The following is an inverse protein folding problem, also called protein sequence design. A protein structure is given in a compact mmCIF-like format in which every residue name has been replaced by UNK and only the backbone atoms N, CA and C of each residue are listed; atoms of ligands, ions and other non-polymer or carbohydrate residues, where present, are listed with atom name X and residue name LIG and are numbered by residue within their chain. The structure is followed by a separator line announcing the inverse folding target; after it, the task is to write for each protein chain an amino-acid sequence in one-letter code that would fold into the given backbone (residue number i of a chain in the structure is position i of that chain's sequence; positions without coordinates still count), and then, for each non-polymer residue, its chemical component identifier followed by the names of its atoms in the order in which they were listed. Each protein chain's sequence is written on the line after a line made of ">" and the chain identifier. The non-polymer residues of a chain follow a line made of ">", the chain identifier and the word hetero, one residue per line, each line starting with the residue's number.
data_IF_001318061585
#
_entry.id   IF_001318061585
#
_cell.length_a   1.000
_cell.length_b   1.000
_cell.length_c   1.000
_cell.angle_alpha   90.00
_cell.angle_beta   90.00
_cell.angle_gamma   90.00
#
_symmetry.space_group_name_H-M   'P 1'
#
loop_
_entity.id
_entity.type
_entity.pdbx_description
1 polymer ?
#
# COMPACT_ATOMS: atom_id res chain seq x y z
N UNK A 1 70.60 7.25 -46.84
CA UNK A 1 70.34 8.10 -45.54
C UNK A 1 69.37 7.93 -44.82
N UNK A 2 68.80 6.30 -44.10
CA UNK A 2 67.26 6.17 -43.67
C UNK A 2 67.48 7.21 -42.17
N UNK A 3 66.13 8.25 -43.16
CA UNK A 3 65.72 9.20 -42.09
C UNK A 3 65.20 8.69 -40.50
N UNK A 4 66.26 9.16 -39.89
CA UNK A 4 65.26 8.80 -38.34
C UNK A 4 64.02 8.86 -37.60
N UNK A 5 63.39 7.92 -37.55
CA UNK A 5 62.13 8.26 -37.54
C UNK A 5 61.71 8.31 -35.95
N UNK A 6 61.12 9.90 -35.91
CA UNK A 6 61.06 10.38 -34.86
C UNK A 6 59.54 10.34 -34.66
N UNK A 7 58.92 9.77 -33.11
CA UNK A 7 57.47 9.31 -32.81
C UNK A 7 57.03 11.07 -32.50
N UNK A 8 55.82 11.18 -33.09
CA UNK A 8 54.85 12.49 -33.13
C UNK A 8 55.33 13.13 -31.72
N UNK A 9 55.55 14.18 -31.23
CA UNK A 9 55.38 14.56 -29.81
C UNK A 9 54.02 14.04 -29.14
N UNK A 10 53.97 13.89 -28.00
CA UNK A 10 52.81 13.91 -27.62
C UNK A 10 52.10 14.98 -27.02
N UNK A 11 50.85 15.29 -27.59
CA UNK A 11 49.92 16.21 -27.20
C UNK A 11 50.32 16.72 -25.89
N UNK A 12 49.96 17.91 -25.72
CA UNK A 12 50.19 19.03 -24.64
C UNK A 12 49.25 18.58 -23.80
N UNK A 13 49.21 18.05 -22.51
CA UNK A 13 48.60 17.79 -21.39
C UNK A 13 47.38 19.14 -21.48
N UNK A 14 46.04 18.89 -21.37
CA UNK A 14 44.96 19.96 -21.10
C UNK A 14 45.55 20.70 -20.27
N UNK A 15 45.05 21.89 -20.48
CA UNK A 15 45.08 22.96 -19.46
C UNK A 15 44.22 22.93 -17.81
N UNK A 16 43.14 21.97 -18.08
CA UNK A 16 42.60 21.53 -17.07
C UNK A 16 41.75 19.97 -17.16
N UNK A 17 43.03 18.69 -16.74
CA UNK A 17 43.00 17.90 -16.85
C UNK A 17 42.04 17.30 -15.71
N UNK A 18 41.65 17.80 -14.48
CA UNK A 18 40.87 18.03 -13.69
C UNK A 18 39.14 17.78 -14.15
N UNK A 19 38.75 19.40 -15.26
CA UNK A 19 37.58 19.46 -15.73
C UNK A 19 37.57 18.38 -16.62
N UNK A 20 38.17 17.91 -16.95
CA UNK A 20 38.55 17.08 -18.44
C UNK A 20 37.91 15.46 -18.00
N UNK A 21 38.37 14.78 -16.71
CA UNK A 21 37.66 13.85 -16.27
C UNK A 21 36.35 14.11 -15.66
N UNK A 22 36.13 15.08 -14.75
CA UNK A 22 34.66 15.61 -14.60
C UNK A 22 33.69 15.38 -15.56
N UNK A 23 34.09 15.78 -16.95
CA UNK A 23 33.49 16.08 -17.58
C UNK A 23 32.86 14.53 -18.43
N UNK A 24 33.72 13.68 -18.52
CA UNK A 24 33.56 12.36 -18.94
C UNK A 24 32.95 11.79 -18.03
N UNK A 25 33.23 11.75 -16.35
CA UNK A 25 32.59 10.91 -15.67
C UNK A 25 30.71 11.36 -15.48
N UNK A 26 30.71 12.79 -16.15
CA UNK A 26 29.47 12.85 -15.88
C UNK A 26 28.67 12.76 -17.30
N UNK A 27 29.40 11.97 -18.48
CA UNK A 27 28.63 11.63 -19.84
C UNK A 27 27.84 10.76 -19.12
N UNK A 28 26.92 10.81 -20.69
CA UNK A 28 25.84 9.90 -20.59
C UNK A 28 26.51 8.52 -21.14
N UNK A 29 27.32 8.31 -22.03
CA UNK A 29 28.37 6.90 -21.82
C UNK A 29 28.89 6.61 -20.75
N UNK A 30 29.30 7.22 -19.90
CA UNK A 30 29.60 7.13 -18.52
C UNK A 30 29.09 6.15 -17.95
N UNK A 31 27.34 6.68 -17.89
CA UNK A 31 26.18 6.73 -16.65
C UNK A 31 25.87 5.03 -17.44
N UNK A 32 25.46 5.49 -18.74
CA UNK A 32 25.41 3.90 -19.40
C UNK A 32 26.11 2.58 -19.15
N UNK A 33 27.83 2.78 -19.57
CA UNK A 33 28.92 2.15 -19.19
C UNK A 33 28.83 1.49 -17.99
N UNK A 34 27.91 1.90 -16.97
CA UNK A 34 28.24 1.83 -15.37
C UNK A 34 26.61 0.63 -15.36
N UNK A 35 25.59 1.27 -15.73
CA UNK A 35 24.54 0.29 -16.12
C UNK A 35 24.51 -0.74 -16.46
N UNK A 36 25.51 -0.87 -17.65
CA UNK A 36 25.45 -1.99 -18.49
C UNK A 36 26.21 -2.95 -17.78
N UNK A 37 27.44 -2.40 -16.64
CA UNK A 37 28.81 -2.93 -15.68
C UNK A 37 27.90 -3.20 -14.85
N UNK A 38 26.84 -2.71 -13.88
CA UNK A 38 26.00 -3.38 -13.09
C UNK A 38 25.22 -4.56 -13.38
N UNK A 39 24.65 -4.62 -14.78
CA UNK A 39 23.84 -5.73 -15.03
C UNK A 39 24.82 -6.77 -15.42
N UNK A 40 25.90 -6.60 -16.09
CA UNK A 40 26.90 -7.99 -16.62
C UNK A 40 27.51 -8.21 -15.43
N UNK A 41 27.24 -9.49 -14.23
CA UNK A 41 27.41 -10.31 -13.50
C UNK A 41 28.45 -10.18 -13.10
N UNK A 42 29.66 -9.36 -12.33
CA UNK A 42 30.50 -9.84 -11.28
C UNK A 42 30.13 -9.68 -10.24
N UNK A 43 31.27 -9.85 -9.40
CA UNK A 43 30.94 -9.57 -7.78
C UNK A 43 30.38 -8.34 -7.50
N UNK A 44 30.86 -7.00 -8.25
CA UNK A 44 30.64 -5.67 -8.15
C UNK A 44 29.12 -5.50 -8.07
N UNK A 45 28.49 -6.17 -9.02
CA UNK A 45 26.83 -5.99 -8.93
C UNK A 45 26.21 -6.61 -7.82
N UNK A 46 26.87 -8.02 -7.82
CA UNK A 46 25.61 -8.52 -6.34
C UNK A 46 26.22 -7.08 -5.56
N UNK A 47 26.85 -6.75 -4.72
CA UNK A 47 27.45 -5.71 -4.08
C UNK A 47 26.28 -4.80 -4.31
N UNK A 48 26.15 -3.80 -4.93
CA UNK A 48 25.45 -2.78 -5.69
C UNK A 48 23.96 -3.47 -5.51
N UNK A 49 23.52 -4.38 -5.66
CA UNK A 49 21.97 -4.98 -5.55
C UNK A 49 22.31 -4.79 -4.32
N UNK A 50 22.77 -5.31 -3.26
CA UNK A 50 22.55 -5.55 -1.79
C UNK A 50 22.50 -3.98 -1.30
N UNK A 51 23.39 -2.90 -1.56
CA UNK A 51 22.82 -1.50 -1.46
C UNK A 51 21.74 -0.94 -1.66
N UNK A 52 21.67 -1.15 -3.04
CA UNK A 52 20.26 -0.54 -3.48
C UNK A 52 18.90 -1.61 -2.42
N UNK A 53 18.71 -2.62 -2.34
CA UNK A 53 17.71 -3.17 -1.85
C UNK A 53 18.07 -2.51 -0.20
N UNK A 54 19.20 -2.68 0.30
CA UNK A 54 19.43 -1.40 1.83
C UNK A 54 18.49 -0.23 1.53
N UNK A 55 18.84 0.41 0.68
CA UNK A 55 18.53 1.83 0.52
C UNK A 55 17.17 1.77 -0.12
N UNK A 56 16.54 0.57 -0.73
CA UNK A 56 15.42 0.80 -1.34
C UNK A 56 14.20 0.95 0.28
N UNK A 57 14.76 -0.14 1.24
CA UNK A 57 14.44 -0.18 2.71
C UNK A 57 14.25 1.10 3.39
N UNK A 58 15.19 1.55 3.25
CA UNK A 58 15.79 2.79 4.21
C UNK A 58 14.47 4.21 3.45
N UNK A 59 14.60 4.02 1.92
CA UNK A 59 13.41 5.02 1.25
C UNK A 59 12.25 4.44 1.72
N UNK A 60 11.72 3.10 2.44
CA UNK A 60 10.85 2.85 2.96
C UNK A 60 10.43 2.69 4.96
N UNK A 61 11.64 3.31 4.97
CA UNK A 61 11.89 3.75 6.45
C UNK A 61 12.02 2.52 7.33
N UNK A 62 12.30 1.68 6.81
CA UNK A 62 12.71 0.16 7.29
C UNK A 62 13.67 0.37 8.96
N UNK A 63 14.55 0.91 8.20
CA UNK A 63 15.62 0.65 9.33
C UNK A 63 15.88 2.22 10.46
N UNK A 64 14.58 3.41 10.09
CA UNK A 64 14.45 4.42 10.90
C UNK A 64 13.67 3.87 12.09
N UNK A 65 14.34 4.24 13.49
CA UNK A 65 13.62 4.25 14.38
C UNK A 65 12.41 4.94 14.90
N UNK A 66 11.35 4.44 15.39
CA UNK A 66 9.77 5.16 15.59
C UNK A 66 10.09 6.55 16.25
N UNK A 67 11.12 6.72 17.09
CA UNK A 67 11.05 7.82 18.34
C UNK A 67 11.89 8.84 16.97
N UNK A 68 12.42 8.46 15.47
CA UNK A 68 12.88 9.48 14.65
C UNK A 68 11.71 10.23 14.24
N UNK A 69 10.53 8.78 13.87
CA UNK A 69 9.44 9.48 13.10
C UNK A 69 8.15 10.47 13.86
N UNK A 70 8.41 9.69 15.28
CA UNK A 70 7.26 10.57 16.11
C UNK A 70 8.08 10.99 17.20
N UNK A 71 8.76 12.05 17.54
CA UNK A 71 9.65 12.44 18.52
C UNK A 71 9.30 12.87 19.52
N UNK A 72 7.83 13.38 19.84
CA UNK A 72 7.04 13.40 20.93
C UNK A 72 5.76 12.78 20.90
N UNK A 73 5.26 12.37 22.08
CA UNK A 73 4.17 11.16 22.17
C UNK A 73 2.64 12.51 21.87
N UNK A 74 2.74 13.56 21.78
CA UNK A 74 1.55 14.23 21.63
C UNK A 74 1.51 14.67 20.16
N UNK A 75 2.20 14.37 18.79
CA UNK A 75 2.45 14.22 17.83
C UNK A 75 1.47 13.05 17.11
N UNK A 76 1.63 11.42 18.10
CA UNK A 76 0.50 10.90 18.20
C UNK A 76 0.37 9.93 19.19
N UNK A 77 -1.01 10.99 19.47
CA UNK A 77 -1.76 10.90 21.04
C UNK A 77 -2.58 9.53 20.96
N UNK A 78 -3.27 8.61 22.28
CA UNK A 78 -3.87 7.24 22.05
C UNK A 78 -5.39 7.30 20.95
N UNK A 79 -5.58 6.86 20.04
CA UNK A 79 -6.56 6.47 19.31
C UNK A 79 -6.93 7.96 18.95
N UNK A 80 -5.36 7.84 18.19
CA UNK A 80 -5.73 9.01 17.13
C UNK A 80 -4.62 8.60 15.94
N UNK A 81 -5.18 9.34 14.70
CA UNK A 81 -4.68 8.98 13.32
C UNK A 81 -4.14 10.18 12.82
N UNK A 82 -3.11 9.88 11.77
CA UNK A 82 -2.19 10.87 11.26
C UNK A 82 -2.16 10.72 9.43
N UNK A 83 -2.59 11.39 9.38
CA UNK A 83 -2.01 11.67 7.63
C UNK A 83 -0.94 12.13 7.11
N UNK A 84 0.52 11.89 6.84
CA UNK A 84 1.53 12.60 6.51
C UNK A 84 1.69 12.47 4.63
N UNK A 85 2.90 13.46 4.51
CA UNK A 85 3.39 13.06 3.02
C UNK A 85 5.51 13.22 3.57
N UNK A 86 5.68 12.30 2.77
CA UNK A 86 7.58 12.09 2.52
C UNK A 86 7.98 13.44 1.90
N UNK A 87 8.46 14.40 2.51
CA UNK A 87 9.50 15.20 1.46
C UNK A 87 10.70 14.49 0.34
N UNK A 88 10.31 14.89 -0.51
CA UNK A 88 11.70 13.77 -1.09
C UNK A 88 12.83 15.04 -1.03
N UNK A 89 12.81 15.80 -0.73
CA UNK A 89 13.98 16.17 -0.19
C UNK A 89 14.94 15.98 0.76
N UNK A 90 14.23 16.01 1.91
CA UNK A 90 14.65 14.87 3.31
C UNK A 90 14.76 13.41 2.99
N UNK A 91 14.20 12.54 2.32
CA UNK A 91 14.92 11.28 1.63
C UNK A 91 15.68 11.36 0.62
N UNK A 92 16.24 11.98 -0.11
CA UNK A 92 17.61 12.48 -0.80
C UNK A 92 18.56 13.29 -0.05
N UNK A 93 18.56 14.34 1.26
CA UNK A 93 19.63 14.08 2.05
C UNK A 93 19.46 12.74 3.02
N UNK A 94 18.72 11.81 3.28
CA UNK A 94 19.06 11.06 3.96
C UNK A 94 19.78 9.43 3.25
N UNK A 95 19.41 9.41 1.61
CA UNK A 95 20.27 8.80 0.80
C UNK A 95 21.58 8.59 0.54
N UNK A 96 21.38 10.54 0.75
CA UNK A 96 22.84 11.05 0.67
C UNK A 96 23.94 11.05 1.59
N UNK A 97 23.32 10.97 2.75
CA UNK A 97 24.32 10.56 4.18
C UNK A 97 24.66 9.45 3.94
N UNK A 98 23.88 8.44 3.68
CA UNK A 98 24.19 7.12 3.39
C UNK A 98 25.01 6.48 2.72
N UNK A 99 24.88 7.35 1.64
CA UNK A 99 26.39 7.46 0.33
C UNK A 99 27.71 8.09 0.81
N UNK A 100 27.57 8.51 1.57
CA UNK A 100 28.89 9.98 1.64
C UNK A 100 29.69 9.22 2.36
N UNK A 101 29.52 7.93 3.13
CA UNK A 101 30.51 6.85 3.86
C UNK A 101 31.59 6.50 2.67
N UNK A 102 33.04 7.53 3.83
CA UNK A 102 34.08 7.06 3.34
C UNK A 102 34.61 8.27 1.88
N UNK A 103 34.20 9.40 1.68
CA UNK A 103 34.59 10.61 1.11
C UNK A 103 36.24 11.18 1.60
N UNK A 104 37.25 10.87 1.35
CA UNK A 104 38.13 11.57 1.99
C UNK A 104 38.89 12.76 1.11
N UNK A 105 38.51 12.70 0.15
CA UNK A 105 39.10 13.39 -1.31
C UNK A 105 37.95 13.81 -2.37
N UNK A 106 38.00 15.20 -3.25
CA UNK A 106 37.80 15.53 -4.19
C UNK A 106 37.44 14.47 -5.29
N UNK A 107 38.31 13.33 -5.42
CA UNK A 107 38.32 12.50 -6.38
C UNK A 107 37.32 11.57 -6.09
N UNK A 108 36.98 11.24 -4.94
CA UNK A 108 36.02 9.87 -4.09
C UNK A 108 34.72 10.95 -4.08
N UNK A 109 34.56 12.10 -3.75
CA UNK A 109 33.14 12.67 -4.08
C UNK A 109 32.80 12.57 -5.22
N UNK A 110 33.44 13.09 -6.27
CA UNK A 110 33.32 12.45 -7.56
C UNK A 110 32.51 11.30 -8.25
N UNK A 111 33.41 10.68 -7.78
CA UNK A 111 33.55 8.71 -7.94
C UNK A 111 31.85 8.73 -7.39
N UNK A 112 31.31 8.77 -6.19
CA UNK A 112 30.53 8.65 -5.27
C UNK A 112 29.47 9.37 -6.14
N UNK A 113 29.38 10.80 -6.48
CA UNK A 113 28.53 11.60 -7.37
C UNK A 113 27.71 10.63 -8.47
N UNK A 114 28.84 10.27 -9.38
CA UNK A 114 28.62 9.59 -10.56
C UNK A 114 27.97 7.98 -10.18
N UNK A 115 28.66 7.44 -9.09
CA UNK A 115 27.95 6.21 -9.15
C UNK A 115 26.61 6.31 -8.15
N UNK A 116 25.99 6.82 -7.03
CA UNK A 116 24.72 7.21 -6.32
C UNK A 116 24.17 7.44 -6.86
N UNK A 117 23.82 8.17 -8.29
CA UNK A 117 22.69 8.57 -9.13
C UNK A 117 22.23 7.16 -9.74
N UNK A 118 22.74 6.14 -10.15
CA UNK A 118 22.73 4.77 -10.81
C UNK A 118 22.05 3.63 -9.67
N UNK A 119 22.99 4.09 -8.15
CA UNK A 119 22.45 3.32 -6.98
C UNK A 119 21.22 3.67 -6.79
N UNK A 120 20.79 5.37 -6.53
CA UNK A 120 19.49 5.91 -6.25
C UNK A 120 18.41 5.73 -6.79
N UNK A 121 18.47 5.39 -8.45
CA UNK A 121 17.45 4.92 -9.41
C UNK A 121 17.06 3.12 -8.90
N UNK A 122 18.33 2.84 -8.85
CA UNK A 122 17.78 1.44 -8.18
C UNK A 122 17.75 1.06 -7.08
N UNK A 123 17.82 1.86 -6.60
CA UNK A 123 16.80 2.08 -4.47
C UNK A 123 15.43 2.24 -4.91
N UNK A 124 15.31 3.22 -5.64
CA UNK A 124 13.77 3.43 -6.01
C UNK A 124 12.73 2.81 -7.02
N UNK A 125 13.45 2.06 -7.87
CA UNK A 125 12.84 0.66 -8.28
C UNK A 125 12.62 -0.34 -7.68
N UNK A 126 13.48 -0.73 -6.02
CA UNK A 126 13.70 -1.71 -5.14
C UNK A 126 11.95 -1.06 -4.44
N UNK A 127 12.46 0.14 -3.46
CA UNK A 127 11.30 0.35 -2.76
C UNK A 127 9.73 0.47 -3.56
N UNK A 128 9.99 0.58 -4.92
CA UNK A 128 8.39 0.75 -5.77
C UNK A 128 8.53 -0.78 -5.58
N UNK A 129 8.61 -1.81 -6.02
CA UNK A 129 9.02 -3.29 -6.28
C UNK A 129 8.81 -4.07 -4.16
N UNK A 130 8.83 -3.15 -3.46
CA UNK A 130 9.86 -4.00 -2.64
C UNK A 130 8.07 -5.05 -1.70
N UNK A 131 7.12 -4.20 -1.80
CA UNK A 131 5.62 -5.24 -1.32
C UNK A 131 5.63 -6.21 -2.25
N UNK A 132 5.46 -5.93 -3.55
CA UNK A 132 5.01 -7.18 -4.23
C UNK A 132 6.14 -8.10 -4.52
N UNK A 133 7.68 -7.94 -3.89
CA UNK A 133 8.17 -8.89 -4.28
C UNK A 133 8.10 -9.48 -2.73
N UNK A 134 8.11 -8.63 -1.93
CA UNK A 134 7.29 -9.60 0.26
C UNK A 134 6.30 -10.48 -0.55
N UNK A 135 5.00 -10.37 -1.32
CA UNK A 135 3.83 -11.19 -1.80
C UNK A 135 4.23 -12.36 -2.61
N UNK A 136 5.21 -12.39 -3.23
CA UNK A 136 5.92 -13.71 -4.05
C UNK A 136 5.06 -13.54 -5.51
N UNK A 137 4.89 -12.32 -5.73
CA UNK A 137 3.85 -12.19 -6.70
C UNK A 137 4.60 -10.91 -8.17
N UNK A 138 5.69 -10.62 -7.40
CA UNK A 138 6.65 -9.49 -8.14
C UNK A 138 6.83 -11.02 -9.51
N UNK A 139 6.48 -10.06 -10.83
CA UNK A 139 6.88 -10.57 -12.24
C UNK A 139 8.09 -11.26 -12.18
N UNK A 140 8.83 -12.16 -12.32
CA UNK A 140 10.06 -12.89 -13.13
C UNK A 140 10.30 -11.89 -13.96
N UNK A 141 9.79 -11.42 -14.59
CA UNK A 141 10.06 -11.00 -15.85
C UNK A 141 9.64 -9.12 -15.75
N UNK A 142 10.01 -8.23 -15.60
CA UNK A 142 9.57 -6.76 -15.44
C UNK A 142 9.21 -6.61 -17.29
N UNK A 143 7.53 -6.67 -17.36
CA UNK A 143 7.49 -6.15 -18.60
C UNK A 143 7.69 -4.77 -18.72
N UNK A 144 7.88 -4.50 -19.49
CA UNK A 144 8.02 -2.96 -20.45
C UNK A 144 7.22 -1.86 -19.67
N UNK A 145 7.57 -1.16 -18.80
CA UNK A 145 6.35 -0.23 -18.26
C UNK A 145 5.84 0.47 -19.68
N UNK A 146 4.42 0.69 -19.61
CA UNK A 146 3.91 1.43 -20.94
C UNK A 146 4.51 2.59 -20.88
N UNK A 147 5.47 3.76 -22.23
CA UNK A 147 6.07 4.52 -22.06
C UNK A 147 5.25 5.74 -21.95
N UNK A 148 3.82 6.04 -21.57
CA UNK A 148 3.36 6.96 -21.20
C UNK A 148 3.43 7.29 -19.78
N UNK A 149 4.55 6.72 -19.03
CA UNK A 149 4.59 7.15 -17.84
C UNK A 149 6.54 8.13 -17.90
N UNK A 150 6.35 9.18 -18.61
CA UNK A 150 7.15 10.10 -18.49
C UNK A 150 7.92 10.37 -16.91
N UNK A 151 8.66 9.65 -16.84
CA UNK A 151 9.26 9.63 -14.88
C UNK A 151 10.87 8.51 -15.67
N UNK A 152 11.84 8.86 -15.27
CA UNK A 152 13.21 8.73 -14.59
C UNK A 152 12.75 7.74 -13.63
N UNK A 153 13.09 6.76 -13.50
CA UNK A 153 13.13 5.74 -12.26
C UNK A 153 12.91 6.24 -10.79
N UNK A 154 11.96 7.15 -10.53
CA UNK A 154 11.97 8.15 -9.63
C UNK A 154 10.84 7.43 -8.72
N UNK A 155 10.66 7.53 -6.84
CA UNK A 155 9.59 6.93 -6.11
C UNK A 155 8.91 8.03 -6.66
N UNK A 156 7.37 8.28 -6.70
CA UNK A 156 6.34 9.05 -6.66
C UNK A 156 6.36 9.79 -5.56
N UNK A 157 5.42 10.68 -5.69
CA UNK A 157 5.45 11.55 -4.13
C UNK A 157 4.48 10.03 -2.97
N UNK A 158 5.74 10.31 -2.34
CA UNK A 158 5.18 8.97 -1.26
C UNK A 158 4.28 9.99 -0.03
N UNK A 159 2.65 9.24 0.19
CA UNK A 159 2.31 9.89 1.13
C UNK A 159 2.31 8.30 2.28
N UNK A 160 1.38 9.08 3.44
CA UNK A 160 1.79 8.13 4.57
C UNK A 160 0.08 8.18 5.63
N UNK A 161 0.06 7.28 6.38
CA UNK A 161 -0.72 6.98 7.72
C UNK A 161 -0.01 6.60 8.86
N UNK A 162 -0.22 7.11 9.59
CA UNK A 162 0.23 6.54 11.24
C UNK A 162 -1.38 6.77 12.39
N UNK A 163 -1.49 5.54 12.34
CA UNK A 163 -2.73 5.01 13.07
C UNK A 163 -2.10 4.43 14.62
N UNK A 164 -2.12 5.11 15.66
CA UNK A 164 -2.28 4.39 17.31
C UNK A 164 -4.03 4.22 18.02
N UNK A 165 -4.14 2.85 18.09
CA UNK A 165 -5.54 2.87 18.43
C UNK A 165 -5.45 1.01 18.86
N UNK A 166 -6.31 0.94 19.93
CA UNK A 166 -6.93 -0.29 20.15
C UNK A 166 -7.16 -1.10 19.39
N UNK A 167 -7.50 -0.75 18.25
CA UNK A 167 -7.84 -1.30 16.71
C UNK A 167 -6.61 -2.49 16.25
N UNK A 168 -5.62 -1.41 16.13
CA UNK A 168 -4.42 -1.93 15.61
C UNK A 168 -4.53 -3.72 16.22
N UNK A 169 -4.10 -3.52 17.56
CA UNK A 169 -4.04 -4.84 18.27
C UNK A 169 -5.15 -5.81 18.37
N UNK A 170 -6.31 -5.09 18.19
CA UNK A 170 -7.40 -6.16 18.46
C UNK A 170 -7.78 -7.14 16.50
N UNK A 171 -7.10 -6.32 15.68
CA UNK A 171 -6.99 -7.00 14.23
C UNK A 171 -5.82 -6.74 13.75
N UNK A 172 -4.99 -7.43 14.05
CA UNK A 172 -3.52 -7.81 13.59
C UNK A 172 -3.70 -7.90 11.88
N UNK A 173 -4.37 -8.29 11.13
CA UNK A 173 -4.44 -8.70 9.81
C UNK A 173 -5.58 -7.13 9.41
N UNK A 174 -5.57 -6.12 10.00
CA UNK A 174 -6.89 -4.70 9.41
C UNK A 174 -6.07 -4.70 8.33
N UNK A 175 -7.32 -4.44 7.20
CA UNK A 175 -6.88 -4.27 5.95
C UNK A 175 -7.05 -2.58 5.64
N UNK A 176 -6.08 -2.08 5.28
CA UNK A 176 -5.80 -0.57 4.30
C UNK A 176 -5.74 -0.85 2.49
N UNK A 177 -6.79 0.41 2.69
CA UNK A 177 -7.11 0.65 0.77
C UNK A 177 -6.83 2.29 0.98
N UNK A 178 -6.45 2.54 0.04
CA UNK A 178 -6.39 3.98 -0.54
C UNK A 178 -6.64 3.65 -2.13
N UNK A 179 -7.15 5.15 -2.40
CA UNK A 179 -7.48 5.16 -3.73
C UNK A 179 -7.54 6.92 -4.16
N UNK A 180 -7.35 7.09 -5.19
CA UNK A 180 -7.08 8.34 -5.71
C UNK A 180 -8.04 9.30 -5.97
N UNK A 181 -8.29 10.54 -6.59
CA UNK A 181 -9.16 11.59 -6.49
C UNK A 181 -10.17 10.82 -8.16
N UNK A 182 -9.59 9.86 -9.16
CA UNK A 182 -10.39 9.23 -9.81
C UNK A 182 -10.84 8.18 -9.47
N UNK A 183 -10.20 7.63 -8.04
CA UNK A 183 -11.09 6.41 -7.20
C UNK A 183 -10.23 4.92 -7.86
N UNK A 184 -9.45 5.30 -8.42
CA UNK A 184 -8.49 4.10 -8.78
C UNK A 184 -7.49 3.82 -7.58
N UNK A 185 -7.22 2.26 -7.10
CA UNK A 185 -6.31 1.96 -6.00
C UNK A 185 -4.88 2.30 -6.18
N UNK A 186 -4.78 2.69 -5.42
CA UNK A 186 -3.01 3.54 -4.80
C UNK A 186 -2.47 2.22 -4.57
N UNK A 187 -0.85 2.13 -4.82
CA UNK A 187 -0.44 1.08 -4.27
C UNK A 187 0.25 1.16 -3.07
N UNK A 188 0.13 0.47 -2.46
CA UNK A 188 0.43 0.40 -0.70
C UNK A 188 2.52 0.05 -0.62
N UNK A 189 3.21 1.18 -0.42
CA UNK A 189 4.74 0.83 -0.43
C UNK A 189 5.12 0.13 0.55
N UNK A 190 4.47 -0.02 2.05
CA UNK A 190 5.04 -0.68 3.36
C UNK A 190 3.92 -0.03 4.17
N UNK A 191 3.33 -1.49 4.75
CA UNK A 191 2.25 -1.76 5.36
C UNK A 191 3.06 -2.32 7.20
N UNK A 192 2.99 -1.72 8.20
CA UNK A 192 4.24 -2.48 8.84
C UNK A 192 3.49 -2.03 10.46
N UNK A 193 3.53 -2.94 11.55
CA UNK A 193 3.16 -2.59 12.83
C UNK A 193 4.59 -2.27 13.55
N UNK A 194 4.54 -0.97 14.32
CA UNK A 194 5.57 -0.27 14.54
C UNK A 194 5.70 -0.52 16.43
N UNK A 195 4.64 -1.21 16.71
CA UNK A 195 4.00 -1.45 17.87
C UNK A 195 2.71 -2.19 17.72
N UNK A 196 2.48 -3.20 18.97
CA UNK A 196 0.96 -3.88 19.25
C UNK A 196 -0.23 -2.47 18.44
N UNK A 197 0.07 -1.54 18.79
CA UNK A 197 -1.13 -0.80 18.65
C UNK A 197 -0.87 0.86 17.80
N UNK A 198 0.19 0.59 17.23
CA UNK A 198 0.37 1.59 16.24
C UNK A 198 0.74 0.82 14.79
N UNK A 199 0.29 1.68 13.99
CA UNK A 199 0.15 0.79 12.56
C UNK A 199 0.73 2.14 11.62
N UNK A 200 1.69 1.76 10.62
CA UNK A 200 2.21 2.76 9.41
C UNK A 200 1.94 2.43 8.06
N UNK A 201 1.20 2.97 7.10
CA UNK A 201 1.27 2.59 6.06
C UNK A 201 1.75 3.90 5.18
N UNK A 202 2.32 3.15 3.74
CA UNK A 202 2.87 4.47 2.80
C UNK A 202 2.56 3.85 1.45
N UNK A 203 1.88 5.03 1.21
CA UNK A 203 1.15 5.03 -0.08
C UNK A 203 1.98 5.76 -1.67
N UNK A 204 2.27 4.81 -2.58
CA UNK A 204 2.79 5.65 -3.76
C UNK A 204 1.99 6.52 -4.28
N UNK A 205 1.76 7.42 -3.94
CA UNK A 205 0.84 8.70 -4.56
C UNK A 205 0.05 9.24 -3.46
N UNK A 206 -0.73 10.31 -3.82
CA UNK A 206 -1.87 11.05 -2.66
C UNK A 206 -3.17 10.11 -2.82
N UNK A 207 -3.50 9.74 -1.52
CA UNK A 207 -5.02 9.41 -1.24
C UNK A 207 -5.94 10.24 -1.33
N UNK A 208 -6.56 10.57 -2.08
CA UNK A 208 -8.11 11.10 -1.82
C UNK A 208 -9.38 10.39 -0.63
N UNK A 209 -9.23 9.09 -0.68
CA UNK A 209 -9.50 8.53 0.04
C UNK A 209 -8.72 7.28 0.61
N UNK A 210 -9.35 7.07 2.03
CA UNK A 210 -8.26 6.36 3.04
C UNK A 210 -9.04 5.12 3.63
N UNK A 211 -9.70 3.95 3.16
CA UNK A 211 -10.36 3.03 4.05
C UNK A 211 -9.71 2.13 4.89
N UNK A 212 -10.01 1.94 5.93
CA UNK A 212 -10.16 0.81 7.25
C UNK A 212 -10.71 -0.22 7.24
N UNK A 213 -10.38 -1.30 7.05
CA UNK A 213 -11.86 -2.77 7.28
C UNK A 213 -11.06 -3.34 8.34
N UNK A 214 -12.31 -3.78 8.54
CA UNK A 214 -11.50 -5.34 9.24
C UNK A 214 -11.31 -6.43 8.45
N UNK A 215 -10.37 -7.42 8.93
CA UNK A 215 -9.82 -8.78 8.13
C UNK A 215 -11.29 -9.34 7.46
N UNK A 216 -10.80 -9.26 6.27
CA UNK A 216 -12.36 -10.04 5.22
C UNK A 216 -11.81 -11.80 5.21
N UNK A 217 -11.00 -12.06 6.86
CA UNK A 217 -10.65 -13.54 6.50
C UNK A 217 -11.84 -14.82 7.12
N UNK A 218 -12.92 -13.91 7.40
CA UNK A 218 -14.17 -15.23 8.29
C UNK A 218 -15.29 -14.63 8.18
N UNK A 219 -16.22 -15.45 7.39
CA UNK A 219 -18.22 -15.48 7.65
C UNK A 219 -18.63 -15.00 8.94
N UNK A 220 -18.43 -13.98 9.64
CA UNK A 220 -19.49 -13.62 10.57
C UNK A 220 -20.93 -13.83 10.44
N UNK A 221 -21.64 -14.26 11.01
CA UNK A 221 -23.35 -14.62 11.39
C UNK A 221 -23.51 -13.79 12.06
N UNK A 222 -24.58 -12.36 12.22
CA UNK A 222 -24.41 -11.54 13.50
C UNK A 222 -25.75 -10.88 13.03
N UNK A 223 -26.06 -10.26 13.92
CA UNK A 223 -26.56 -8.45 14.21
C UNK A 223 -25.85 -7.54 14.30
N UNK A 224 -26.32 -6.58 13.78
CA UNK A 224 -25.55 -5.29 14.12
C UNK A 224 -26.11 -4.47 15.42
N UNK A 225 -25.31 -3.75 16.09
CA UNK A 225 -25.02 -2.87 17.48
C UNK A 225 -26.57 -2.85 17.91
N UNK A 226 -27.71 -2.63 17.00
CA UNK A 226 -29.10 -2.31 17.31
C UNK A 226 -29.90 -3.70 17.26
N UNK A 227 -29.52 -4.73 16.90
CA UNK A 227 -30.28 -6.32 16.46
C UNK A 227 -31.26 -5.88 15.41
N UNK A 228 -30.50 -5.15 14.58
CA UNK A 228 -30.95 -5.12 13.22
C UNK A 228 -30.18 -6.01 12.07
N UNK A 229 -30.59 -6.55 11.09
CA UNK A 229 -29.92 -7.30 10.20
C UNK A 229 -30.02 -6.06 8.75
N UNK A 230 -29.49 -6.18 7.50
CA UNK A 230 -29.93 -5.98 6.15
C UNK A 230 -30.96 -6.77 5.56
N UNK A 231 -32.03 -6.49 4.98
CA UNK A 231 -32.46 -7.39 3.97
C UNK A 231 -31.82 -8.24 2.94
N UNK A 232 -31.51 -8.61 2.41
CA UNK A 232 -30.78 -9.35 1.29
C UNK A 232 -31.37 -10.62 0.33
N UNK A 233 -31.85 -9.79 -1.19
CA UNK A 233 -31.73 -10.86 -1.78
C UNK A 233 -31.96 -12.19 -2.06
N UNK A 234 -32.96 -12.77 -1.82
CA UNK A 234 -32.83 -14.66 -2.01
C UNK A 234 -33.88 -14.82 -3.37
N UNK A 235 -33.91 -14.42 -4.26
CA UNK A 235 -35.02 -14.43 -5.51
C UNK A 235 -34.00 -14.79 -6.53
N UNK A 236 -33.55 -15.90 -7.28
CA UNK A 236 -32.61 -15.91 -8.20
C UNK A 236 -32.84 -14.91 -9.33
N UNK A 237 -32.34 -14.51 -10.28
CA UNK A 237 -32.58 -14.01 -11.74
C UNK A 237 -33.68 -14.77 -12.59
N UNK A 238 -33.97 -14.40 -13.29
CA UNK A 238 -34.98 -13.22 -13.50
C UNK A 238 -36.12 -12.84 -12.22
N UNK A 239 -36.34 -13.88 -11.32
CA UNK A 239 -37.27 -13.63 -9.97
C UNK A 239 -36.82 -12.25 -9.69
N UNK A 240 -35.63 -11.66 -9.00
CA UNK A 240 -35.33 -10.99 -8.86
C UNK A 240 -35.62 -9.43 -9.09
N UNK A 241 -36.23 -8.94 -8.17
CA UNK A 241 -36.90 -7.39 -8.59
C UNK A 241 -35.19 -6.41 -8.35
N UNK A 242 -36.00 -5.63 -9.80
CA UNK A 242 -34.18 -5.09 -10.65
C UNK A 242 -33.47 -5.95 -10.71
N UNK A 243 -33.05 -6.81 -11.00
CA UNK A 243 -32.16 -7.71 -11.57
C UNK A 243 -31.25 -8.10 -10.52
N UNK A 244 -31.36 -7.55 -9.09
CA UNK A 244 -30.60 -7.74 -8.66
C UNK A 244 -30.03 -9.33 -8.27
N UNK A 245 -28.71 -9.67 -7.64
CA UNK A 245 -27.87 -11.16 -7.76
C UNK A 245 -28.77 -11.29 -6.20
N UNK A 246 -28.54 -12.51 -6.07
CA UNK A 246 -28.46 -13.68 -5.54
C UNK A 246 -27.84 -12.90 -3.69
N UNK A 247 -28.04 -12.73 -2.76
CA UNK A 247 -27.05 -12.17 -1.67
C UNK A 247 -26.97 -10.36 -1.76
N UNK A 248 -27.41 -9.96 -3.01
CA UNK A 248 -27.51 -8.30 -3.14
C UNK A 248 -28.27 -7.70 -1.77
N UNK A 249 -27.91 -6.53 -0.82
CA UNK A 249 -28.73 -6.29 -0.17
C UNK A 249 -30.13 -5.63 -0.77
N UNK A 250 -31.33 -5.41 -0.46
CA UNK A 250 -32.37 -4.67 -1.06
C UNK A 250 -32.51 -3.47 -0.50
N UNK A 251 -31.86 -2.79 0.46
CA UNK A 251 -31.67 -1.55 -0.06
C UNK A 251 -30.99 -1.20 1.40
N UNK A 252 -29.97 0.32 2.00
CA UNK A 252 -29.67 0.62 2.86
C UNK A 252 -30.63 0.79 4.32
N UNK A 253 -31.77 1.33 3.67
CA UNK A 253 -33.08 1.12 5.44
C UNK A 253 -33.74 0.26 5.18
N UNK A 254 -33.72 -1.23 4.24
CA UNK A 254 -34.31 -2.19 4.71
C UNK A 254 -33.72 -2.66 5.46
N UNK A 255 -34.41 -3.11 6.88
CA UNK A 255 -33.21 -3.70 8.25
C UNK A 255 -34.62 -4.53 8.68
N UNK A 256 -34.65 -5.30 9.25
CA UNK A 256 -35.15 -6.26 10.21
C UNK A 256 -34.46 -6.78 11.87
N UNK A 257 -35.57 -6.19 12.66
CA UNK A 257 -35.16 -7.12 13.80
C UNK A 257 -35.39 -7.94 14.90
N UNK A 258 -34.24 -8.78 14.57
CA UNK A 258 -34.16 -10.22 14.73
C UNK A 258 -33.98 -10.46 16.86
N UNK A 259 -33.59 -9.18 17.44
CA UNK A 259 -33.56 -9.66 18.56
C UNK A 259 -34.91 -9.17 19.40
N UNK A 260 -35.67 -9.00 18.60
CA UNK A 260 -37.65 -8.93 18.91
C UNK A 260 -37.96 -10.67 19.21
N UNK A 261 -37.04 -11.48 18.84
CA UNK A 261 -37.63 -12.75 18.32
C UNK A 261 -37.04 -13.67 19.20
N UNK A 262 -36.27 -13.16 20.24
CA UNK A 262 -36.02 -14.09 21.25
C UNK A 262 -36.64 -14.65 22.23
N UNK A 263 -36.52 -15.75 22.20
CA UNK A 263 -37.23 -16.85 23.10
C UNK A 263 -37.11 -16.60 24.60
N UNK A 264 -38.57 -16.40 25.03
CA UNK A 264 -38.78 -15.64 26.41
C UNK A 264 -38.73 -16.91 27.71
N UNK A 265 -37.95 -16.87 28.29
CA UNK A 265 -37.30 -17.94 28.93
C UNK A 265 -36.59 -17.56 30.70
N UNK A 266 -36.49 -17.92 31.58
CA UNK A 266 -35.65 -17.65 32.92
C UNK A 266 -34.00 -17.27 33.03
N UNK A 267 -33.89 -17.24 31.92
CA UNK A 267 -32.45 -16.87 31.35
C UNK A 267 -31.72 -15.95 30.24
N UNK A 268 -31.74 -14.92 30.52
CA UNK A 268 -31.27 -13.07 30.11
C UNK A 268 -31.51 -14.33 28.07
N UNK A 269 -32.06 -13.48 27.88
CA UNK A 269 -32.58 -14.05 26.25
C UNK A 269 -31.39 -13.92 25.43
N UNK A 270 -30.71 -15.04 25.17
CA UNK A 270 -29.78 -15.70 23.86
C UNK A 270 -30.27 -16.71 22.90
N UNK A 271 -31.34 -16.92 22.72
CA UNK A 271 -31.84 -17.95 21.95
C UNK A 271 -32.89 -17.67 21.24
N UNK A 272 -32.58 -17.75 19.60
CA UNK A 272 -33.60 -17.19 18.68
C UNK A 272 -35.00 -17.97 18.79
N UNK A 273 -36.22 -17.73 18.43
CA UNK A 273 -37.05 -18.60 18.53
C UNK A 273 -37.17 -18.22 17.12
N UNK A 274 -37.16 -19.28 16.53
CA UNK A 274 -37.41 -19.55 15.14
C UNK A 274 -38.66 -19.91 14.54
N UNK A 275 -39.71 -20.28 15.72
CA UNK A 275 -40.70 -19.90 15.26
C UNK A 275 -41.74 -18.87 15.16
N UNK A 276 -41.61 -17.63 16.06
CA UNK A 276 -41.62 -16.15 15.87
C UNK A 276 -40.98 -15.84 14.53
N UNK A 277 -39.59 -15.87 14.65
CA UNK A 277 -38.50 -15.31 13.79
C UNK A 277 -38.45 -15.41 12.67
N UNK A 278 -39.04 -16.88 11.71
CA UNK A 278 -38.97 -17.55 10.49
C UNK A 278 -40.46 -16.62 9.63
N UNK A 279 -41.43 -16.64 10.23
CA UNK A 279 -42.66 -15.74 9.65
C UNK A 279 -42.71 -15.04 9.12
N UNK A 280 -42.09 -14.07 10.60
CA UNK A 280 -41.78 -12.53 10.38
C UNK A 280 -41.09 -11.80 9.72
N UNK A 281 -39.49 -12.86 9.33
CA UNK A 281 -38.54 -12.51 7.97
C UNK A 281 -39.40 -12.48 6.50
N UNK A 282 -39.93 -14.22 7.03
CA UNK A 282 -40.66 -14.07 5.28
C UNK A 282 -41.49 -12.65 5.16
N UNK A 283 -42.55 -12.61 5.99
CA UNK A 283 -43.12 -11.42 5.72
C UNK A 283 -42.40 -10.03 5.61
N UNK A 284 -41.36 -9.96 5.89
CA UNK A 284 -40.39 -8.72 5.70
C UNK A 284 -39.96 -8.98 4.78
N UNK A 285 -39.38 -10.21 4.01
CA UNK A 285 -38.44 -10.22 2.89
C UNK A 285 -39.90 -10.00 1.77
N UNK A 286 -40.87 -11.12 1.67
CA UNK A 286 -41.79 -10.81 0.54
C UNK A 286 -42.55 -9.13 0.53
N UNK A 287 -42.60 -8.27 1.58
CA UNK A 287 -42.84 -6.95 1.48
C UNK A 287 -41.85 -6.23 0.80
N UNK A 288 -40.53 -6.68 1.16
CA UNK A 288 -39.08 -5.84 0.82
C UNK A 288 -38.98 -6.18 -1.13
N UNK A 289 -39.32 -7.34 -1.39
CA UNK A 289 -39.67 -7.61 -2.69
C UNK A 289 -40.54 -7.55 -3.31
N UNK A 290 -41.87 -7.43 -2.83
CA UNK A 290 -43.05 -6.86 -3.35
C UNK A 290 -43.42 -8.49 -3.91
N UNK A 291 -42.71 -9.51 -3.50
CA UNK A 291 -43.56 -11.36 -4.27
C UNK A 291 -43.04 -12.02 -3.41
N UNK A 292 -43.82 -13.02 -3.03
CA UNK A 292 -43.42 -14.13 -2.02
C UNK A 292 -42.30 -14.65 -2.66
N UNK A 293 -41.40 -14.79 -1.50
CA UNK A 293 -39.73 -15.41 -1.85
C UNK A 293 -39.75 -16.78 -1.62
N UNK A 294 -41.02 -17.75 -1.07
CA UNK A 294 -41.01 -18.81 -0.57
C UNK A 294 -40.80 -19.01 1.13
N UNK A 295 -40.41 -20.56 1.39
CA UNK A 295 -40.04 -21.03 2.42
C UNK A 295 -38.35 -21.13 2.36
N UNK A 296 -38.59 -20.30 3.68
CA UNK A 296 -36.85 -19.79 4.51
C UNK A 296 -36.33 -21.50 4.99
N UNK A 297 -35.51 -21.45 4.48
CA UNK A 297 -34.27 -22.28 4.74
C UNK A 297 -33.17 -22.07 5.73
N UNK A 298 -32.49 -23.17 6.35
CA UNK A 298 -31.22 -22.80 7.11
C UNK A 298 -30.45 -21.83 6.51
N UNK A 299 -29.88 -22.15 5.20
CA UNK A 299 -29.20 -21.77 4.09
C UNK A 299 -29.62 -19.55 3.87
N UNK A 300 -30.78 -20.02 3.38
CA UNK A 300 -31.42 -18.70 3.35
C UNK A 300 -31.60 -17.75 4.55
N UNK A 301 -31.65 -18.38 5.97
CA UNK A 301 -31.48 -17.67 7.11
C UNK A 301 -30.33 -17.09 7.34
N UNK A 302 -28.88 -18.32 7.02
CA UNK A 302 -27.46 -18.11 7.58
C UNK A 302 -27.35 -16.61 6.16
N UNK A 303 -27.63 -17.02 4.99
CA UNK A 303 -27.62 -15.74 4.06
C UNK A 303 -28.03 -14.19 4.84
N UNK A 304 -29.32 -14.10 5.10
CA UNK A 304 -29.85 -13.37 5.74
C UNK A 304 -29.00 -12.38 7.38
N UNK A 305 -28.21 -13.41 8.17
CA UNK A 305 -27.40 -13.20 8.97
C UNK A 305 -26.09 -12.99 8.80
N UNK A 306 -25.60 -12.84 7.52
CA UNK A 306 -24.14 -12.65 7.43
C UNK A 306 -23.91 -11.13 7.69
N UNK A 307 -22.94 -11.15 8.84
CA UNK A 307 -22.15 -9.62 8.61
C UNK A 307 -20.96 -9.47 7.94
N UNK A 308 -21.20 -8.14 7.31
CA UNK A 308 -19.85 -7.55 6.61
C UNK A 308 -18.89 -7.27 7.53
N UNK A 309 -17.49 -6.96 7.52
CA UNK A 309 -16.78 -6.47 7.63
C UNK A 309 -16.84 -4.94 7.63
N UNK A 310 -16.82 -4.57 9.31
CA UNK A 310 -16.88 -3.26 9.18
C UNK A 310 -16.39 -1.99 8.94
N UNK A 311 -15.68 -1.56 7.70
CA UNK A 311 -15.15 -0.16 7.61
C UNK A 311 -15.44 1.15 7.57
N UNK A 312 -14.38 1.38 8.17
CA UNK A 312 -14.40 3.05 7.93
C UNK A 312 -13.83 3.84 7.03
N UNK A 313 -14.01 4.78 6.20
CA UNK A 313 -13.45 5.39 5.16
C UNK A 313 -13.34 6.88 5.17
N UNK A 314 -11.82 7.22 5.56
CA UNK A 314 -11.59 8.97 5.77
C UNK A 314 -11.52 9.36 3.97
N UNK A 315 -12.40 10.52 3.97
CA UNK A 315 -12.20 11.10 2.48
C UNK A 315 -11.63 12.25 3.16
N UNK A 316 -10.45 13.23 2.04
CA UNK A 316 -9.74 14.56 2.06
C UNK A 316 -11.16 15.78 2.57
N UNK A 317 -10.21 16.40 2.51
CA UNK A 317 -10.63 18.17 3.10
C UNK A 317 -11.79 18.61 2.33
N UNK A 318 -11.92 18.11 0.78
CA UNK A 318 -12.67 18.44 -0.24
C UNK A 318 -14.18 17.26 -0.36
N UNK A 319 -14.09 16.24 -0.15
CA UNK A 319 -15.11 15.26 0.13
C UNK A 319 -15.83 15.79 1.18
N UNK A 320 -17.25 15.85 1.01
CA UNK A 320 -18.38 15.63 1.99
C UNK A 320 -18.66 14.89 2.65
#
# INVERSE_FOLDING_TARGET
>A
PRAAWTPPAPAAPSTDPAGGIKAVLRSDATRAALATAMETGGGLGDHLTRVAQWLGRLLLLYPVPFTHLVPDERMLPRESLRFFHLDPTWLDALVSGALSIGAQSSRDTLEDQTVAATIRAAAQAQAAGYRETQRGTAPEDPAPADPATDGDGALGPVSGLLLRSALVSGWPNLAVRASDAAGAPLPILRMDHLSPTVLLCLFDGLPAAVELSEPQEGFRFGVEDHGLIPLRNLLPPPHAPEGRRLGEQIGPDVTFPVLDHLRAGAGSGRVLDLGSLIPALTAALDAAHGTAVGSLGPADLALQMVRIPEAIRFTGPNGD
#
